data_IF_540265921052
#
_entry.id   IF_540265921052
#
_cell.length_a   1.000
_cell.length_b   1.000
_cell.length_c   1.000
_cell.angle_alpha   90.00
_cell.angle_beta   90.00
_cell.angle_gamma   90.00
#
_symmetry.space_group_name_H-M   'P 1'
#
loop_
_entity.id
_entity.type
_entity.pdbx_description
1 polymer ?
#
# COMPACT_ATOMS: atom_id res chain seq x y z
N UNK A 1 -29.16 2.81 -5.62
CA UNK A 1 -28.14 3.05 -4.73
C UNK A 1 -26.45 2.47 -5.90
N UNK A 2 -25.80 3.52 -5.49
CA UNK A 2 -24.50 3.88 -6.71
C UNK A 2 -24.01 2.60 -5.71
N UNK A 3 -23.27 1.60 -6.90
CA UNK A 3 -22.61 1.10 -6.82
C UNK A 3 -21.13 1.18 -7.94
N UNK A 4 -20.30 0.80 -6.61
CA UNK A 4 -18.89 1.22 -7.01
C UNK A 4 -17.82 0.25 -6.70
N UNK A 5 -17.13 0.47 -7.64
CA UNK A 5 -15.45 -0.51 -8.08
C UNK A 5 -14.59 -0.47 -7.34
N UNK A 6 -13.93 -0.83 -6.73
CA UNK A 6 -13.31 -0.92 -5.22
C UNK A 6 -11.75 -1.65 -5.74
N UNK A 7 -10.99 -0.93 -5.58
CA UNK A 7 -9.59 -2.32 -5.45
C UNK A 7 -8.87 -2.25 -4.18
N UNK A 8 -8.84 -2.87 -3.39
CA UNK A 8 -7.89 -2.87 -2.40
C UNK A 8 -6.27 -3.55 -2.91
N UNK A 9 -5.11 -2.30 -2.49
CA UNK A 9 -3.71 -2.43 -3.24
C UNK A 9 -2.71 -2.76 -2.04
N UNK A 10 -1.73 -3.89 -2.25
CA UNK A 10 -1.04 -4.62 -1.63
C UNK A 10 0.13 -5.24 -1.94
N UNK A 11 1.05 -5.13 -1.34
CA UNK A 11 2.46 -5.26 -1.65
C UNK A 11 2.20 -6.94 -2.36
N UNK A 12 1.99 -8.15 -1.07
CA UNK A 12 1.97 -9.18 -1.27
C UNK A 12 0.10 -9.70 -1.46
N UNK A 13 -0.10 -11.07 -1.93
CA UNK A 13 -1.50 -11.29 -1.39
C UNK A 13 -2.09 -11.05 -0.47
N UNK A 14 -3.50 -10.64 -0.24
CA UNK A 14 -4.41 -9.98 1.14
C UNK A 14 -4.91 -11.45 0.95
N UNK A 15 -4.14 -12.54 1.28
CA UNK A 15 -4.24 -13.85 2.33
C UNK A 15 -4.41 -13.88 3.34
N UNK A 16 -6.05 -14.07 4.15
CA UNK A 16 -6.21 -14.03 5.58
C UNK A 16 -5.32 -14.58 6.57
N UNK A 17 -5.19 -15.86 5.78
CA UNK A 17 -3.85 -16.24 7.18
C UNK A 17 -2.48 -16.00 7.50
N UNK A 18 -2.10 -14.96 6.82
CA UNK A 18 -0.36 -14.12 6.34
C UNK A 18 -0.56 -13.41 7.17
N UNK A 19 -1.46 -12.42 7.71
CA UNK A 19 -1.60 -11.18 8.42
C UNK A 19 -2.64 -10.85 9.08
N UNK A 20 -2.00 -9.37 9.99
CA UNK A 20 -3.93 -8.80 10.64
C UNK A 20 -3.90 -7.83 9.32
N UNK A 21 -3.27 -7.04 8.43
CA UNK A 21 -4.06 -6.37 7.75
C UNK A 21 -4.96 -6.90 6.81
N UNK A 22 -4.31 -8.15 6.44
CA UNK A 22 -4.32 -9.01 4.88
C UNK A 22 -6.02 -9.91 5.68
N UNK A 23 -5.83 -9.78 7.06
CA UNK A 23 -7.51 -10.77 7.40
C UNK A 23 -8.66 -9.47 7.80
N UNK A 24 -7.78 -8.03 8.08
CA UNK A 24 -8.75 -7.03 7.92
C UNK A 24 -9.08 -6.40 6.93
N UNK A 25 -8.73 -6.66 5.74
CA UNK A 25 -8.59 -6.25 4.27
C UNK A 25 -9.66 -7.42 3.70
N UNK A 26 -9.83 -8.37 3.87
CA UNK A 26 -11.00 -9.81 3.88
C UNK A 26 -12.26 -9.28 4.21
N UNK A 27 -12.44 -8.95 5.45
CA UNK A 27 -13.19 -8.68 6.45
C UNK A 27 -14.39 -7.89 5.67
N UNK A 28 -13.70 -6.38 5.05
CA UNK A 28 -13.77 -5.22 5.06
C UNK A 28 -14.40 -5.59 3.21
N UNK A 29 -13.47 -6.45 2.51
CA UNK A 29 -14.16 -7.03 1.36
C UNK A 29 -15.37 -7.80 1.28
N UNK A 30 -15.36 -8.48 2.45
CA UNK A 30 -16.55 -9.67 2.10
C UNK A 30 -17.79 -8.51 2.74
N UNK A 31 -18.06 -7.88 3.55
CA UNK A 31 -18.79 -7.01 3.76
C UNK A 31 -19.40 -6.35 2.76
N UNK A 32 -18.16 -5.00 1.95
CA UNK A 32 -18.25 -4.47 0.51
C UNK A 32 -19.49 -5.67 -0.38
N UNK A 33 -18.44 -6.63 -0.54
CA UNK A 33 -19.12 -7.49 -1.67
C UNK A 33 -20.56 -8.08 -0.96
N UNK A 34 -21.21 -7.85 0.49
CA UNK A 34 -22.98 -8.56 0.30
C UNK A 34 -23.75 -7.14 0.50
N UNK A 35 -22.76 -5.63 0.29
CA UNK A 35 -23.56 -4.78 -0.20
C UNK A 35 -23.91 -4.11 -1.18
N UNK A 36 -23.43 -5.44 -2.60
CA UNK A 36 -23.70 -5.47 -3.91
C UNK A 36 -22.02 -4.22 -4.41
N UNK A 37 -21.14 -4.03 -3.88
CA UNK A 37 -20.01 -3.52 -4.17
C UNK A 37 -18.83 -4.52 -5.46
N UNK A 38 -18.36 -4.15 -6.02
CA UNK A 38 -17.11 -4.75 -7.33
C UNK A 38 -15.81 -4.81 -6.01
N UNK A 39 -15.75 -5.55 -6.04
CA UNK A 39 -14.02 -5.51 -5.36
C UNK A 39 -12.79 -6.36 -6.00
N UNK A 40 -11.69 -5.89 -6.54
CA UNK A 40 -10.84 -6.18 -6.94
C UNK A 40 -9.60 -6.21 -5.79
N UNK A 41 -8.49 -6.93 -6.16
CA UNK A 41 -7.30 -7.23 -5.26
C UNK A 41 -6.14 -6.24 -6.44
N UNK A 42 -5.07 -5.59 -6.20
CA UNK A 42 -3.95 -5.46 -6.61
C UNK A 42 -2.63 -5.94 -5.49
N UNK A 43 -1.29 -6.21 -6.61
CA UNK A 43 -0.24 -6.77 -5.85
C UNK A 43 0.77 -6.98 -6.64
N UNK A 44 2.01 -6.29 -6.31
CA UNK A 44 3.16 -6.00 -6.82
C UNK A 44 4.34 -7.01 -6.57
N UNK A 45 4.30 -7.56 -5.58
CA UNK A 45 5.21 -8.59 -4.87
C UNK A 45 4.54 -9.90 -5.25
N UNK A 46 4.43 -10.88 -6.52
CA UNK A 46 3.95 -11.94 -6.65
C UNK A 46 4.36 -12.87 -5.59
N UNK A 47 3.86 -13.50 -4.79
CA UNK A 47 4.00 -14.58 -4.14
C UNK A 47 2.93 -15.76 -3.92
N UNK A 48 3.88 -17.10 -4.41
CA UNK A 48 3.49 -18.30 -4.66
C UNK A 48 2.07 -18.67 -3.35
N UNK A 49 1.24 -18.64 -3.60
CA UNK A 49 -0.01 -19.07 -2.35
C UNK A 49 -0.60 -19.74 -3.28
N UNK A 50 -1.51 -20.75 -2.48
CA UNK A 50 -2.59 -21.74 -2.75
C UNK A 50 -4.00 -21.11 -2.25
N UNK A 51 -3.91 -19.95 -2.05
CA UNK A 51 -5.17 -19.44 -1.11
C UNK A 51 -6.12 -19.10 -2.27
N UNK A 52 -7.36 -19.20 -2.38
CA UNK A 52 -8.35 -18.97 -3.63
C UNK A 52 -9.04 -18.00 -3.05
N UNK A 53 -9.00 -16.58 -3.76
CA UNK A 53 -9.22 -15.12 -3.22
C UNK A 53 -10.56 -15.58 -3.79
N UNK A 54 -11.72 -14.61 -2.86
CA UNK A 54 -12.68 -14.55 -2.80
C UNK A 54 -13.43 -13.54 -4.25
N UNK A 55 -12.45 -12.61 -4.68
CA UNK A 55 -11.97 -11.92 -5.39
C UNK A 55 -10.91 -11.57 -6.51
N UNK A 56 -11.57 -10.93 -7.86
CA UNK A 56 -10.46 -11.41 -9.22
C UNK A 56 -8.87 -10.47 -8.31
N UNK A 57 -7.62 -10.84 -8.45
CA UNK A 57 -6.98 -10.52 -8.14
C UNK A 57 -5.83 -10.00 -9.29
N UNK A 58 -5.10 -9.02 -9.10
CA UNK A 58 -4.79 -8.26 -10.05
C UNK A 58 -2.83 -8.14 -10.15
N UNK A 59 -2.44 -8.91 -10.70
CA UNK A 59 -0.80 -9.08 -10.06
C UNK A 59 -0.27 -8.03 -11.20
N UNK A 60 0.12 -7.14 -10.81
CA UNK A 60 1.71 -6.04 -11.72
C UNK A 60 2.49 -7.06 -12.24
N UNK A 61 3.05 -6.93 -13.86
CA UNK A 61 4.22 -7.83 -14.59
C UNK A 61 5.37 -7.48 -13.78
N UNK A 62 5.70 -6.95 -12.84
CA UNK A 62 7.04 -6.89 -12.22
C UNK A 62 6.92 -6.66 -10.54
N UNK A 63 7.39 -6.67 -9.59
CA UNK A 63 7.45 -6.48 -8.20
C UNK A 63 8.64 -4.82 -7.68
N UNK A 64 9.36 -4.61 -9.09
CA UNK A 64 9.83 -2.86 -9.59
C UNK A 64 8.83 -2.04 -9.87
N UNK A 65 8.77 -1.27 -8.62
CA UNK A 65 7.28 -0.36 -8.93
C UNK A 65 7.71 0.71 -10.07
N UNK A 66 9.05 1.04 -10.65
CA UNK A 66 9.37 1.94 -11.26
C UNK A 66 9.61 1.35 -12.42
N UNK A 67 8.86 0.03 -13.15
CA UNK A 67 9.27 -0.49 -14.70
C UNK A 67 7.66 -0.15 -15.07
N UNK A 68 8.12 0.56 -16.41
CA UNK A 68 7.04 1.29 -16.65
C UNK A 68 5.60 0.30 -17.14
N UNK A 69 5.67 -1.03 -17.66
CA UNK A 69 4.90 -1.69 -17.89
C UNK A 69 4.14 -1.62 -16.38
N UNK A 70 4.31 -1.65 -15.44
CA UNK A 70 3.60 -1.77 -14.37
C UNK A 70 2.51 -0.92 -14.49
N UNK A 71 2.91 1.05 -14.45
CA UNK A 71 1.80 2.02 -14.99
C UNK A 71 1.14 1.50 -16.12
N UNK A 72 1.50 1.02 -16.67
CA UNK A 72 0.68 0.99 -18.39
C UNK A 72 -0.71 -0.22 -18.05
N UNK A 73 -0.24 -1.53 -17.71
CA UNK A 73 -0.79 -2.54 -16.79
C UNK A 73 -1.71 -2.24 -15.84
N UNK A 74 -1.43 -1.07 -15.03
CA UNK A 74 -2.41 -0.79 -13.71
C UNK A 74 -3.49 0.09 -14.26
N UNK A 75 -3.13 1.27 -15.20
CA UNK A 75 -3.76 2.01 -15.53
C UNK A 75 -4.87 2.15 -16.67
N UNK A 76 -4.27 0.73 -17.48
CA UNK A 76 -5.26 0.18 -18.09
C UNK A 76 -6.28 -0.66 -17.55
N UNK A 77 -5.36 -1.86 -16.07
CA UNK A 77 -6.82 -2.05 -15.33
C UNK A 77 -7.79 -1.31 -15.20
N UNK A 78 -7.36 0.06 -14.06
CA UNK A 78 -8.41 1.15 -13.53
C UNK A 78 -9.56 1.37 -14.44
N UNK A 79 -9.01 1.80 -16.24
CA UNK A 79 -9.83 2.34 -16.85
C UNK A 79 -11.16 0.85 -17.16
N UNK A 80 -10.34 0.10 -17.65
CA UNK A 80 -11.16 -1.34 -18.13
C UNK A 80 -12.47 -1.75 -17.31
N UNK A 81 -11.98 -1.40 -15.71
CA UNK A 81 -12.79 -2.36 -14.45
C UNK A 81 -13.31 -0.89 -13.94
N UNK A 82 -13.62 0.51 -14.87
CA UNK A 82 -14.32 1.76 -14.25
C UNK A 82 -13.95 1.18 -12.67
N UNK A 83 -12.24 1.76 -12.16
CA UNK A 83 -12.29 2.01 -10.98
C UNK A 83 -12.58 3.18 -9.85
N UNK A 84 -13.74 2.88 -9.25
CA UNK A 84 -13.76 4.16 -8.90
C UNK A 84 -12.79 5.12 -7.26
N UNK A 85 -12.28 3.63 -6.89
CA UNK A 85 -11.76 4.01 -5.25
C UNK A 85 -10.62 2.66 -5.44
N UNK A 86 -9.62 3.31 -4.98
CA UNK A 86 -8.19 2.72 -4.50
C UNK A 86 -8.22 2.75 -3.04
N UNK A 87 -8.01 1.50 -2.17
CA UNK A 87 -7.57 1.94 -1.22
C UNK A 87 -6.37 1.23 -0.50
N UNK A 88 -5.50 1.64 -0.89
CA UNK A 88 -3.95 1.19 -0.26
C UNK A 88 -3.78 0.81 0.77
N UNK A 89 -3.49 -0.62 1.50
CA UNK A 89 -3.25 -1.11 2.50
C UNK A 89 -2.14 -1.12 2.93
N UNK A 90 -1.09 -0.49 1.97
CA UNK A 90 0.04 -0.44 2.35
C UNK A 90 1.15 1.19 3.00
N UNK A 91 -0.26 1.99 3.50
CA UNK A 91 0.00 3.07 4.31
C UNK A 91 0.91 4.39 3.43
N UNK A 92 1.91 4.16 3.97
CA UNK A 92 3.11 5.22 3.31
C UNK A 92 4.03 4.75 2.69
N UNK A 93 4.27 3.95 1.99
CA UNK A 93 5.71 3.26 1.14
C UNK A 93 5.63 3.19 -0.08
N UNK A 94 6.63 2.63 -0.70
CA UNK A 94 7.02 3.11 -2.15
C UNK A 94 6.07 2.94 -2.77
N UNK A 95 4.92 1.92 -2.47
CA UNK A 95 3.36 1.58 -3.05
C UNK A 95 2.54 2.83 -3.57
N UNK A 96 2.61 4.01 -2.23
CA UNK A 96 1.96 4.79 -2.32
C UNK A 96 2.38 5.73 -3.26
N UNK A 97 3.43 6.56 -3.49
CA UNK A 97 4.19 7.00 -5.01
C UNK A 97 3.54 6.01 -6.39
N UNK A 98 3.57 4.91 -6.42
CA UNK A 98 3.26 4.08 -7.56
C UNK A 98 1.72 4.39 -7.60
N UNK A 99 1.06 4.07 -7.10
CA UNK A 99 -0.22 4.36 -6.55
C UNK A 99 -0.96 5.79 -7.46
N UNK A 100 -0.30 6.97 -6.75
CA UNK A 100 -0.70 7.88 -7.10
C UNK A 100 -0.54 8.82 -8.70
N UNK A 101 0.24 7.64 -9.64
CA UNK A 101 0.11 8.07 -11.00
C UNK A 101 -1.10 7.60 -11.48
N UNK A 102 -2.22 7.61 -11.18
CA UNK A 102 -3.38 7.52 -11.71
C UNK A 102 -3.55 8.59 -12.80
N UNK A 103 -3.61 8.15 -14.00
CA UNK A 103 -4.22 8.85 -15.43
C UNK A 103 -5.84 8.63 -15.76
N UNK A 104 -5.96 8.03 -14.80
CA UNK A 104 -7.78 8.06 -14.90
C UNK A 104 -8.62 8.91 -14.19
N UNK A 105 -9.36 9.50 -14.79
CA UNK A 105 -10.57 11.00 -14.01
C UNK A 105 -11.38 10.31 -13.01
N UNK A 106 -11.11 10.71 -11.76
CA UNK A 106 -12.23 10.54 -11.10
C UNK A 106 -12.24 9.38 -9.72
N UNK A 107 -10.54 8.84 -9.94
CA UNK A 107 -10.47 8.15 -8.88
C UNK A 107 -10.19 8.49 -8.02
N UNK A 108 -11.04 8.05 -6.69
CA UNK A 108 -9.79 8.19 -5.49
C UNK A 108 -9.23 7.63 -4.81
N UNK A 109 -8.34 7.89 -4.03
CA UNK A 109 -7.23 7.10 -3.21
C UNK A 109 -7.28 7.46 -1.77
N UNK A 110 -7.42 6.10 -1.46
CA UNK A 110 -7.27 6.03 0.60
C UNK A 110 -6.49 5.24 0.87
N UNK A 111 -5.22 5.73 1.78
CA UNK A 111 -4.44 5.36 2.31
C UNK A 111 -4.62 5.15 3.62
N UNK A 112 -4.48 3.84 3.99
CA UNK A 112 -4.91 3.25 5.56
C UNK A 112 -3.87 3.18 5.98
N UNK A 113 -3.08 3.63 7.35
CA UNK A 113 -2.57 3.21 8.36
C UNK A 113 -2.95 2.50 9.14
N UNK A 114 -1.78 1.23 9.22
CA UNK A 114 -2.16 0.12 9.78
C UNK A 114 -0.73 0.45 11.26
N UNK A 115 -0.01 1.47 11.11
CA UNK A 115 1.13 1.66 12.26
C UNK A 115 0.58 3.39 12.39
N UNK A 116 1.68 3.51 13.67
CA UNK A 116 1.64 5.36 13.73
C UNK A 116 3.28 5.22 12.73
N UNK A 117 2.81 6.34 11.47
CA UNK A 117 3.68 6.58 10.59
C UNK A 117 4.61 7.42 11.26
N UNK A 118 4.63 8.00 12.56
CA UNK A 118 5.87 8.94 13.46
C UNK A 118 6.42 7.85 13.75
N UNK A 119 5.73 7.05 14.75
CA UNK A 119 6.22 6.14 16.00
C UNK A 119 7.58 5.77 15.78
N UNK A 120 7.87 5.39 14.66
CA UNK A 120 9.43 4.54 14.38
C UNK A 120 10.40 5.95 14.40
N UNK A 121 9.63 7.33 14.42
CA UNK A 121 10.68 8.11 14.41
C UNK A 121 11.10 8.63 16.02
N UNK A 122 9.63 8.46 16.77
CA UNK A 122 9.85 8.96 18.18
C UNK A 122 10.68 7.37 18.82
N UNK A 123 10.67 5.88 18.35
CA UNK A 123 11.72 5.02 18.71
C UNK A 123 12.46 5.22 18.36
N UNK A 124 13.15 6.10 17.23
CA UNK A 124 14.81 6.10 16.85
C UNK A 124 15.33 7.00 17.56
N UNK A 125 15.43 7.55 18.12
CA UNK A 125 15.96 8.72 19.12
C UNK A 125 16.03 8.16 20.62
N UNK A 126 14.46 7.32 21.01
CA UNK A 126 14.71 6.17 22.36
C UNK A 126 15.86 5.24 22.18
N UNK A 127 15.76 4.94 21.03
CA UNK A 127 16.73 3.67 20.82
C UNK A 127 17.93 4.05 20.58
N UNK A 128 18.09 5.12 20.10
CA UNK A 128 19.69 5.49 19.80
C UNK A 128 20.17 5.96 21.44
N UNK A 129 19.60 6.31 22.77
CA UNK A 129 19.92 6.14 24.00
C UNK A 129 19.83 5.10 24.55
N UNK A 130 19.41 3.70 24.00
CA UNK A 130 19.31 3.06 24.67
C UNK A 130 20.45 1.93 24.13
N UNK A 131 21.02 2.32 22.62
CA UNK A 131 21.78 1.55 22.29
C UNK A 131 23.78 1.28 23.02
N UNK A 132 23.34 1.37 24.26
CA UNK A 132 24.83 1.25 25.13
C UNK A 132 25.46 -0.08 24.49
N UNK A 133 24.96 -1.02 24.00
CA UNK A 133 24.63 -2.57 23.88
C UNK A 133 24.96 -3.04 22.53
N UNK A 134 24.64 -2.16 21.49
CA UNK A 134 24.75 -2.74 20.36
C UNK A 134 25.87 -2.84 19.41
N UNK A 135 26.51 -3.03 18.51
CA UNK A 135 27.56 -3.29 18.06
C UNK A 135 27.57 -1.97 16.88
N UNK A 136 28.53 -1.56 16.22
CA UNK A 136 28.82 -0.49 15.30
C UNK A 136 28.32 -1.01 14.09
N UNK A 137 28.10 -1.91 13.55
CA UNK A 137 27.24 -2.14 12.44
C UNK A 137 25.41 -2.00 12.71
N UNK A 138 25.29 -2.36 13.65
CA UNK A 138 23.82 -1.79 14.15
C UNK A 138 23.10 -0.33 14.16
N UNK A 139 24.31 0.44 15.25
CA UNK A 139 24.26 1.37 15.01
C UNK A 139 24.13 2.41 13.22
N UNK A 140 25.42 1.94 12.67
CA UNK A 140 25.41 2.24 11.61
C UNK A 140 24.30 2.26 10.41
N UNK A 141 23.90 0.78 10.35
CA UNK A 141 22.06 0.65 10.07
C UNK A 141 21.44 1.19 10.25
N UNK A 142 21.25 1.63 11.58
CA UNK A 142 19.82 2.21 12.39
C UNK A 142 19.84 4.06 11.61
N UNK A 143 21.53 4.14 11.75
CA UNK A 143 21.47 6.36 10.81
C UNK A 143 21.12 6.09 9.20
N UNK A 144 21.81 4.77 8.97
CA UNK A 144 21.54 4.40 7.23
C UNK A 144 19.68 4.90 7.07
N UNK A 145 19.09 3.66 8.16
CA UNK A 145 17.59 3.69 7.76
C UNK A 145 16.95 5.36 8.09
N UNK A 146 17.67 6.22 8.87
CA UNK A 146 16.85 7.52 9.34
C UNK A 146 16.92 8.49 8.04
N UNK A 147 18.26 8.40 7.22
CA UNK A 147 18.15 9.01 6.16
C UNK A 147 17.30 8.51 5.36
N UNK A 148 17.12 7.54 5.02
CA UNK A 148 16.50 6.46 3.87
C UNK A 148 14.66 7.48 4.03
N UNK A 149 14.51 7.20 5.66
CA UNK A 149 12.92 7.28 5.85
C UNK A 149 12.48 9.03 5.49
N UNK A 150 13.72 9.64 5.91
CA UNK A 150 13.67 10.94 5.88
C UNK A 150 13.31 11.02 4.07
N UNK A 151 13.88 10.64 3.11
CA UNK A 151 13.90 10.64 2.11
C UNK A 151 12.26 10.40 1.29
N UNK A 152 12.28 9.32 1.81
CA UNK A 152 10.60 8.75 2.22
C UNK A 152 9.43 9.32 2.62
N UNK A 153 10.09 10.25 3.57
CA UNK A 153 8.97 11.16 4.26
C UNK A 153 8.30 12.16 3.23
N UNK A 154 9.84 12.74 2.36
CA UNK A 154 9.49 14.07 1.74
C UNK A 154 8.73 13.45 0.13
N UNK A 155 8.87 12.22 -0.12
CA UNK A 155 7.82 11.54 -1.40
C UNK A 155 6.62 11.31 -0.84
N UNK A 156 6.22 10.78 0.80
CA UNK A 156 4.82 11.08 1.33
C UNK A 156 4.61 12.28 1.36
N UNK A 157 4.89 13.07 1.49
CA UNK A 157 4.48 14.47 1.98
C UNK A 157 3.86 15.09 0.61
N UNK A 158 4.82 14.83 -0.25
CA UNK A 158 4.97 15.10 -1.45
C UNK A 158 3.25 14.40 -2.50
N UNK A 159 3.21 13.20 -2.25
CA UNK A 159 2.16 12.42 -2.62
C UNK A 159 1.00 12.92 -2.13
N UNK A 160 1.25 12.64 -0.28
CA UNK A 160 -0.24 13.15 0.14
C UNK A 160 -0.70 14.88 -0.21
N UNK A 161 0.51 15.64 -0.33
CA UNK A 161 -0.44 16.91 -0.50
C UNK A 161 -0.70 17.29 -1.97
N UNK A 162 -0.21 16.31 -3.08
CA UNK A 162 -1.14 16.46 -4.42
C UNK A 162 -1.97 15.62 -4.90
N UNK A 163 -1.91 14.60 -4.23
CA UNK A 163 -3.72 13.01 -4.43
C UNK A 163 -4.32 12.94 -3.69
N UNK A 164 -4.24 13.42 -2.35
CA UNK A 164 -5.01 13.06 -1.09
C UNK A 164 -5.97 14.05 -0.63
N UNK A 165 -7.50 13.72 -0.54
CA UNK A 165 -7.97 13.97 -0.19
C UNK A 165 -8.31 13.74 1.22
N UNK A 166 -8.25 14.09 2.74
CA UNK A 166 -7.79 13.99 3.54
C UNK A 166 -9.57 13.82 4.08
N UNK A 167 -9.75 12.95 4.41
CA UNK A 167 -11.57 12.85 5.34
C UNK A 167 -11.31 12.41 6.66
#
# INVERSE_FOLDING_TARGET
MIKMNIVFAYPTGLNPQKGGVERITDIIAKILLKRGYTIFYLNWKREQDNYEYPVPVIDLPSSNLEDPNNLEVYNRFLKENRIDVIINQHGLYEGTYFLSQVKVQNVKIISVLHSDPFGYYNHLFADLMTLRDSSIKEKVKRVARFFLYRKVKKIIHRSLVNHYTFI
#
